data_IF_250402556940
#
_entry.id   IF_250402556940
#
_cell.length_a   1.000
_cell.length_b   1.000
_cell.length_c   1.000
_cell.angle_alpha   90.00
_cell.angle_beta   90.00
_cell.angle_gamma   90.00
#
_symmetry.space_group_name_H-M   'P 1'
#
loop_
_entity.id
_entity.type
_entity.pdbx_description
1 polymer ?
#
# COMPACT_ATOMS: atom_id res chain seq x y z
N UNK A 1 -47.64 15.20 8.56
CA UNK A 1 -46.60 14.93 9.12
C UNK A 1 -45.84 15.19 8.29
N UNK A 2 -45.54 16.16 8.11
CA UNK A 2 -44.53 16.84 7.22
C UNK A 2 -43.08 17.16 8.06
N UNK A 3 -41.90 16.75 7.27
CA UNK A 3 -40.36 17.41 7.63
C UNK A 3 -40.20 17.95 6.77
N UNK A 4 -39.10 19.04 7.85
CA UNK A 4 -38.91 19.92 7.41
C UNK A 4 -37.69 20.02 6.18
N UNK A 5 -37.68 20.51 4.61
CA UNK A 5 -36.63 21.09 4.69
C UNK A 5 -35.50 21.80 5.09
N UNK A 6 -34.57 21.43 5.28
CA UNK A 6 -33.00 21.69 5.78
C UNK A 6 -32.23 22.11 4.62
N UNK A 7 -31.94 22.89 3.70
CA UNK A 7 -31.38 23.36 2.87
C UNK A 7 -29.57 23.52 3.56
N UNK A 8 -28.84 22.34 2.94
CA UNK A 8 -27.39 22.24 3.22
C UNK A 8 -26.90 22.83 2.61
N UNK A 9 -26.41 24.05 2.11
CA UNK A 9 -25.50 25.38 1.36
C UNK A 9 -24.23 24.14 2.07
N UNK A 10 -23.32 23.77 1.06
CA UNK A 10 -21.79 23.68 1.30
C UNK A 10 -20.95 24.99 0.87
N UNK A 11 -20.04 25.06 1.08
CA UNK A 11 -19.62 26.27 0.42
C UNK A 11 -18.34 25.50 -0.42
N UNK A 12 -17.90 26.03 -1.48
CA UNK A 12 -16.75 25.83 -2.38
C UNK A 12 -16.00 25.63 -1.81
N UNK A 13 -15.21 24.51 -1.68
CA UNK A 13 -13.75 23.96 -0.73
C UNK A 13 -12.80 24.45 -2.14
N UNK A 14 -12.38 25.51 -2.35
CA UNK A 14 -11.27 26.08 -2.88
C UNK A 14 -9.73 25.42 -2.29
N UNK A 15 -9.48 24.10 -2.78
CA UNK A 15 -8.07 23.00 -2.47
C UNK A 15 -6.99 23.29 -3.26
N UNK A 16 -6.70 24.60 -3.74
CA UNK A 16 -5.48 25.22 -4.28
C UNK A 16 -4.30 24.41 -3.84
N UNK A 17 -3.88 24.06 -2.50
CA UNK A 17 -2.78 24.41 -1.64
C UNK A 17 -2.39 22.23 -1.55
N UNK A 18 -3.36 21.47 -2.14
CA UNK A 18 -2.31 19.91 -2.41
C UNK A 18 -1.80 19.40 -3.37
N UNK A 19 -2.13 19.81 -4.46
CA UNK A 19 -1.82 19.36 -5.52
C UNK A 19 -0.10 19.50 -5.48
N UNK A 20 0.75 20.68 -5.39
CA UNK A 20 1.91 20.58 -5.61
C UNK A 20 3.16 19.56 -4.84
N UNK A 21 2.60 19.38 -3.77
CA UNK A 21 3.40 18.10 -2.79
C UNK A 21 3.30 17.04 -3.06
N UNK A 22 1.93 16.24 -4.01
CA UNK A 22 1.62 15.04 -4.27
C UNK A 22 2.84 15.32 -5.81
N UNK A 23 3.26 16.28 -6.78
CA UNK A 23 3.94 16.68 -7.71
C UNK A 23 5.41 16.48 -7.49
N UNK A 24 5.75 16.78 -6.63
CA UNK A 24 7.20 17.14 -5.80
C UNK A 24 7.59 15.40 -5.33
N UNK A 25 6.89 14.69 -4.58
CA UNK A 25 7.22 13.83 -4.58
C UNK A 25 7.48 12.96 -5.55
N UNK A 26 6.70 12.41 -6.79
CA UNK A 26 6.79 12.03 -7.85
C UNK A 26 8.26 12.02 -9.01
N UNK A 27 8.45 13.78 -8.49
CA UNK A 27 9.50 14.09 -9.91
C UNK A 27 10.76 13.32 -9.16
N UNK A 28 10.58 13.56 -7.53
CA UNK A 28 11.75 12.63 -6.73
C UNK A 28 12.09 11.22 -6.89
N UNK A 29 11.05 10.60 -7.19
CA UNK A 29 10.76 9.56 -7.10
C UNK A 29 11.45 8.45 -8.50
N UNK A 30 11.34 9.46 -9.82
CA UNK A 30 11.65 9.53 -10.69
C UNK A 30 13.09 9.21 -11.11
N UNK A 31 13.98 10.21 -10.34
CA UNK A 31 15.32 10.68 -10.08
C UNK A 31 16.15 9.17 -9.43
N UNK A 32 15.33 8.87 -8.12
CA UNK A 32 15.32 7.63 -7.85
C UNK A 32 15.63 6.43 -8.82
N UNK A 33 14.31 6.08 -9.12
CA UNK A 33 14.64 4.96 -10.11
C UNK A 33 15.29 4.74 -11.24
N UNK A 34 15.49 5.99 -12.12
CA UNK A 34 16.54 6.26 -13.17
C UNK A 34 18.25 6.09 -12.59
N UNK A 35 18.23 6.27 -11.53
CA UNK A 35 19.36 5.87 -11.07
C UNK A 35 19.55 4.66 -10.62
N UNK A 36 18.43 3.79 -9.99
CA UNK A 36 19.20 2.56 -9.63
C UNK A 36 19.15 1.89 -11.02
N UNK A 37 18.15 2.09 -11.43
CA UNK A 37 18.21 1.60 -13.16
C UNK A 37 19.47 1.24 -14.40
N UNK A 38 19.70 2.49 -14.18
CA UNK A 38 21.46 2.55 -14.70
C UNK A 38 22.48 2.01 -13.94
N UNK A 39 22.73 1.94 -12.83
CA UNK A 39 23.71 1.18 -12.03
C UNK A 39 23.41 -0.40 -12.22
N UNK A 40 22.30 -0.62 -12.28
CA UNK A 40 22.26 -2.55 -13.19
C UNK A 40 22.54 -2.97 -13.95
N UNK A 41 22.35 -1.87 -15.09
CA UNK A 41 22.75 -2.23 -16.79
C UNK A 41 24.61 -1.90 -17.02
N UNK A 42 25.10 -1.72 -16.20
CA UNK A 42 26.21 -1.54 -15.94
C UNK A 42 27.48 -2.53 -15.35
N UNK A 43 26.95 -3.78 -14.76
CA UNK A 43 27.62 -4.73 -13.89
C UNK A 43 27.94 -5.72 -14.20
N UNK A 44 27.44 -5.76 -15.68
CA UNK A 44 27.23 -7.51 -16.13
C UNK A 44 29.13 -8.15 -17.23
N UNK A 45 29.93 -8.88 -16.44
CA UNK A 45 30.35 -10.05 -16.86
C UNK A 45 31.38 -10.53 -15.79
N UNK A 46 30.94 -10.56 -14.52
CA UNK A 46 31.77 -11.35 -13.31
C UNK A 46 31.09 -12.50 -12.59
N UNK A 47 31.41 -13.79 -13.16
CA UNK A 47 30.76 -14.88 -12.97
C UNK A 47 30.92 -15.36 -11.56
N UNK A 48 30.67 -15.16 -10.14
CA UNK A 48 30.50 -15.33 -9.11
C UNK A 48 29.68 -15.13 -7.86
N UNK A 49 28.39 -15.79 -7.76
CA UNK A 49 27.91 -15.57 -6.35
C UNK A 49 26.84 -14.44 -6.43
N UNK A 50 25.95 -14.31 -7.25
CA UNK A 50 25.03 -13.13 -7.29
C UNK A 50 23.78 -13.62 -6.74
N UNK A 51 23.90 -14.87 -5.87
CA UNK A 51 22.06 -15.08 -5.40
C UNK A 51 22.07 -14.45 -3.85
N UNK A 52 22.85 -13.68 -3.47
CA UNK A 52 22.51 -13.41 -2.01
C UNK A 52 22.44 -11.92 -1.80
N UNK A 53 22.95 -11.22 -3.05
CA UNK A 53 23.30 -9.80 -2.67
C UNK A 53 22.39 -8.87 -2.96
N UNK A 54 20.64 -9.51 -3.56
CA UNK A 54 19.45 -8.84 -3.84
C UNK A 54 18.34 -9.12 -2.86
N UNK A 55 18.77 -9.29 -1.53
CA UNK A 55 17.32 -9.57 -0.69
C UNK A 55 17.03 -8.50 -0.44
N UNK A 56 15.64 -8.23 -0.99
CA UNK A 56 15.02 -6.89 -0.05
C UNK A 56 14.80 -6.98 1.01
N UNK A 57 14.93 -6.38 1.83
CA UNK A 57 14.44 -6.42 3.50
C UNK A 57 13.86 -5.25 3.77
N UNK A 58 12.32 -5.25 4.27
CA UNK A 58 11.90 -4.12 4.92
C UNK A 58 12.19 -4.06 6.98
N UNK A 59 12.81 -2.87 6.63
CA UNK A 59 13.05 -2.35 8.44
C UNK A 59 11.52 -1.48 9.21
N UNK A 60 11.50 -2.01 10.27
CA UNK A 60 10.08 -1.07 11.10
C UNK A 60 11.42 -0.21 11.13
N UNK A 61 10.34 1.78 11.42
CA UNK A 61 10.99 2.32 12.46
C UNK A 61 10.87 1.55 14.07
N UNK A 62 11.57 2.30 14.93
CA UNK A 62 11.73 1.81 16.31
C UNK A 62 10.61 2.07 16.91
N UNK A 63 10.22 3.40 16.77
CA UNK A 63 8.75 3.74 17.56
C UNK A 63 7.14 3.22 15.85
N UNK A 64 7.29 2.53 15.35
CA UNK A 64 6.51 1.75 14.52
C UNK A 64 5.11 1.36 15.43
N UNK A 65 3.70 1.97 15.17
CA UNK A 65 2.78 1.44 15.59
C UNK A 65 1.96 0.57 14.62
N UNK A 66 1.31 -0.40 15.44
CA UNK A 66 0.31 -1.40 15.14
C UNK A 66 0.11 -1.40 13.79
N UNK A 67 -0.45 -0.21 13.49
CA UNK A 67 -0.93 -0.38 11.57
C UNK A 67 0.52 -0.59 10.61
N UNK A 68 1.80 0.60 11.48
CA UNK A 68 2.85 0.53 10.42
C UNK A 68 3.56 -1.48 10.72
N UNK A 69 3.60 -1.95 11.38
CA UNK A 69 3.80 -3.71 11.67
C UNK A 69 3.08 -4.72 11.19
N UNK A 70 1.59 -4.10 10.76
CA UNK A 70 0.69 -4.94 10.03
C UNK A 70 0.82 -4.59 8.41
N UNK A 71 0.81 -3.25 8.23
CA UNK A 71 0.92 -2.98 6.41
C UNK A 71 2.47 -3.36 6.57
N UNK A 72 3.84 -3.12 6.76
CA UNK A 72 4.87 -3.84 6.46
C UNK A 72 4.82 -5.20 6.19
N UNK A 73 3.95 -5.76 7.25
CA UNK A 73 4.20 -7.71 7.24
C UNK A 73 3.31 -7.99 6.39
N UNK A 74 2.06 -6.97 5.95
CA UNK A 74 1.29 -7.49 5.01
C UNK A 74 1.96 -7.43 3.27
N UNK A 75 2.62 -6.30 3.12
CA UNK A 75 3.59 -6.06 1.84
C UNK A 75 4.32 -7.23 2.00
N UNK A 76 5.43 -7.36 3.03
CA UNK A 76 6.05 -8.70 3.08
C UNK A 76 5.17 -9.72 2.59
N UNK A 77 4.21 -10.21 3.15
CA UNK A 77 3.29 -11.65 2.72
C UNK A 77 2.56 -11.29 1.61
N UNK A 78 2.66 -10.45 0.66
CA UNK A 78 1.94 -10.21 -0.61
C UNK A 78 2.93 -10.10 -1.45
N UNK A 79 4.47 -9.60 -1.12
CA UNK A 79 5.36 -9.70 -2.24
C UNK A 79 6.47 -11.30 -1.95
N UNK A 80 5.95 -12.11 -0.78
CA UNK A 80 7.27 -13.19 -0.28
C UNK A 80 8.29 -12.78 -0.38
N UNK A 81 8.17 -11.42 0.26
CA UNK A 81 9.66 -11.06 0.95
C UNK A 81 10.20 -11.70 2.49
N UNK A 82 11.33 -11.51 3.02
CA UNK A 82 11.54 -12.11 4.12
C UNK A 82 10.59 -11.40 5.68
N UNK A 83 10.33 -11.50 6.54
CA UNK A 83 9.43 -11.05 7.60
C UNK A 83 10.30 -9.62 7.64
N UNK A 84 9.62 -8.29 8.24
CA UNK A 84 10.18 -7.20 8.90
C UNK A 84 10.97 -7.29 9.51
N UNK A 85 12.17 -6.39 9.79
CA UNK A 85 12.91 -6.73 10.48
C UNK A 85 12.85 -5.36 11.48
N UNK A 86 12.22 -5.75 12.47
CA UNK A 86 12.67 -4.68 13.82
C UNK A 86 14.46 -4.07 13.83
N UNK A 87 14.23 -3.15 14.31
CA UNK A 87 15.74 -2.23 14.40
C UNK A 87 16.57 -3.00 15.53
N UNK A 88 16.86 -3.57 15.43
CA UNK A 88 18.30 -3.55 16.40
C UNK A 88 18.57 -2.40 17.35
N UNK A 89 18.98 -3.20 17.94
CA UNK A 89 19.43 -1.87 19.51
C UNK A 89 20.54 -0.83 18.51
N UNK A 90 21.73 -1.82 17.45
CA UNK A 90 22.47 -0.77 16.97
C UNK A 90 22.87 -0.93 15.68
N UNK A 91 22.86 0.70 14.91
CA UNK A 91 23.58 0.72 13.78
C UNK A 91 22.51 0.47 12.20
N UNK A 92 21.33 0.61 12.49
CA UNK A 92 20.37 0.78 11.45
C UNK A 92 20.18 2.37 11.30
N UNK A 93 21.19 2.96 10.87
CA UNK A 93 21.38 4.38 10.65
C UNK A 93 19.52 5.23 10.56
N UNK A 94 19.52 6.31 10.74
CA UNK A 94 18.13 6.90 11.02
C UNK A 94 17.06 6.93 10.40
N UNK A 95 16.39 5.59 10.17
CA UNK A 95 14.87 5.96 9.79
C UNK A 95 13.95 7.10 10.51
N UNK A 96 13.71 8.35 9.68
CA UNK A 96 13.30 9.33 10.21
C UNK A 96 12.15 9.14 11.42
N UNK A 97 12.00 9.42 12.13
CA UNK A 97 10.81 9.12 13.14
C UNK A 97 9.74 9.38 12.77
N UNK A 98 9.39 10.18 11.48
CA UNK A 98 7.84 9.99 10.68
C UNK A 98 7.40 9.15 9.59
N UNK A 99 8.50 8.47 9.24
CA UNK A 99 8.30 6.77 8.78
C UNK A 99 8.26 6.08 8.69
N UNK A 100 7.27 5.40 8.85
CA UNK A 100 6.58 3.95 9.93
C UNK A 100 7.86 2.91 9.39
N UNK A 101 8.86 2.83 8.06
CA UNK A 101 9.13 1.72 7.53
C UNK A 101 10.37 2.06 6.46
N UNK A 102 11.73 1.38 6.27
CA UNK A 102 12.63 1.64 5.74
C UNK A 102 12.58 0.91 4.41
N UNK A 103 12.82 0.34 3.13
CA UNK A 103 12.77 -0.79 2.41
C UNK A 103 14.45 -0.74 2.11
N UNK A 104 15.28 -1.59 2.32
CA UNK A 104 17.27 -1.86 2.15
C UNK A 104 16.82 -2.58 0.96
N UNK A 105 17.46 -2.39 -0.76
CA UNK A 105 17.34 -3.23 -1.32
C UNK A 105 18.91 -3.58 -1.78
N UNK A 106 20.07 -4.52 -1.30
CA UNK A 106 21.50 -4.51 -1.53
C UNK A 106 22.09 -3.31 -0.42
N UNK A 107 22.28 -2.35 -1.05
CA UNK A 107 23.05 -1.35 -0.56
C UNK A 107 22.06 0.16 -0.55
N UNK A 108 21.31 0.26 -1.14
CA UNK A 108 20.03 1.31 -1.29
C UNK A 108 19.28 1.05 -0.11
N UNK A 109 18.83 2.41 0.03
CA UNK A 109 17.93 2.52 1.20
C UNK A 109 16.61 3.12 0.92
N UNK A 110 15.41 3.37 0.74
CA UNK A 110 14.10 3.47 -0.34
C UNK A 110 13.62 4.05 1.31
N UNK A 111 13.40 5.31 1.39
CA UNK A 111 12.69 6.03 2.27
C UNK A 111 11.17 6.00 2.15
N UNK A 112 10.06 6.00 2.66
CA UNK A 112 8.82 5.94 2.27
C UNK A 112 7.85 5.13 1.63
N UNK A 113 6.83 4.79 2.46
CA UNK A 113 5.47 3.49 1.64
C UNK A 113 5.42 4.02 0.33
N UNK A 114 5.00 4.94 -0.43
CA UNK A 114 4.54 5.08 -1.49
C UNK A 114 6.22 4.62 -2.88
N UNK A 115 7.39 5.31 -2.53
CA UNK A 115 8.25 5.09 -3.63
C UNK A 115 8.86 3.41 -3.20
N UNK A 116 8.13 2.74 -1.85
CA UNK A 116 8.72 1.12 -1.35
C UNK A 116 7.93 0.31 -2.13
N UNK A 117 6.21 0.80 -2.29
CA UNK A 117 5.28 0.04 -3.01
C UNK A 117 5.81 -0.23 -4.57
N UNK A 118 6.08 0.85 -5.11
CA UNK A 118 6.22 1.13 -6.32
C UNK A 118 7.92 0.21 -6.76
N UNK A 119 8.38 0.16 -6.08
CA UNK A 119 9.93 -0.36 -5.95
C UNK A 119 9.74 -1.73 -6.17
N UNK A 120 8.58 -2.39 -4.99
CA UNK A 120 8.64 -3.35 -4.81
C UNK A 120 8.05 -4.09 -5.93
N UNK A 121 6.94 -3.27 -6.65
CA UNK A 121 5.90 -3.99 -7.77
C UNK A 121 6.93 -3.97 -8.63
N UNK A 122 7.82 -3.06 -8.90
CA UNK A 122 7.96 -3.36 -9.93
C UNK A 122 9.67 -4.36 -10.11
N UNK A 123 10.09 -4.74 -9.03
CA UNK A 123 11.06 -5.82 -8.69
C UNK A 123 10.41 -7.06 -8.99
N UNK A 124 8.87 -7.18 -8.18
CA UNK A 124 8.17 -8.31 -8.18
C UNK A 124 7.04 -7.89 -8.57
N UNK A 125 6.72 -7.87 -10.02
CA UNK A 125 5.71 -7.74 -10.57
C UNK A 125 4.05 -8.81 -10.14
N UNK A 126 4.39 -9.86 -9.70
CA UNK A 126 3.30 -11.07 -9.01
C UNK A 126 3.84 -11.75 -7.64
N UNK A 127 2.87 -11.72 -6.56
CA UNK A 127 1.72 -11.02 -7.05
C UNK A 127 1.33 -9.49 -6.65
N UNK A 128 0.33 -8.88 -7.80
CA UNK A 128 0.08 -7.43 -7.92
C UNK A 128 -0.26 -6.99 -6.94
N UNK A 129 0.73 -5.78 -6.49
CA UNK A 129 -0.09 -4.88 -5.38
C UNK A 129 -1.42 -3.98 -5.55
N UNK A 130 -1.94 -4.38 -7.11
CA UNK A 130 -3.33 -3.92 -7.57
C UNK A 130 -3.93 -5.23 -8.01
N UNK A 131 -4.66 -5.79 -7.11
CA UNK A 131 -5.18 -6.85 -7.44
C UNK A 131 -6.46 -6.96 -8.70
N UNK A 132 -6.94 -5.75 -8.50
CA UNK A 132 -8.00 -4.77 -9.73
C UNK A 132 -7.42 -3.89 -11.43
N UNK A 133 -6.35 -4.20 -10.92
CA UNK A 133 -5.85 -3.25 -11.67
C UNK A 133 -5.52 -1.81 -11.50
N UNK A 134 -6.44 -1.03 -10.69
CA UNK A 134 -6.52 0.08 -10.16
C UNK A 134 -4.81 0.55 -9.88
N UNK A 135 -4.19 1.18 -10.29
CA UNK A 135 -2.89 1.52 -9.43
C UNK A 135 -3.53 2.95 -8.81
N UNK A 136 -4.23 4.03 -9.29
CA UNK A 136 -4.22 5.28 -8.60
C UNK A 136 -4.94 5.24 -7.05
N UNK A 137 -6.07 4.62 -6.93
CA UNK A 137 -7.15 4.58 -5.49
C UNK A 137 -5.93 4.25 -4.52
N UNK A 138 -4.81 3.21 -4.86
CA UNK A 138 -4.14 2.35 -3.57
C UNK A 138 -2.97 3.48 -3.27
N UNK A 139 -2.41 3.98 -4.25
CA UNK A 139 -1.51 5.12 -4.29
C UNK A 139 -1.97 6.48 -3.65
N UNK A 140 -3.30 6.94 -4.13
CA UNK A 140 -3.65 8.13 -3.31
C UNK A 140 -3.96 7.69 -1.52
N UNK A 141 -4.29 6.51 -1.27
CA UNK A 141 -4.79 6.14 0.18
C UNK A 141 -3.16 6.03 0.78
N UNK A 142 -2.47 5.50 0.20
CA UNK A 142 -0.94 5.46 1.25
C UNK A 142 -0.93 6.92 1.62
N UNK A 143 -0.86 7.90 0.45
CA UNK A 143 -0.83 9.79 1.10
C UNK A 143 -2.04 9.97 1.85
N UNK A 144 -3.03 9.94 1.77
CA UNK A 144 -4.02 10.04 2.72
C UNK A 144 -3.87 9.41 4.00
N UNK A 145 -3.21 8.35 4.29
CA UNK A 145 -3.19 7.19 5.77
C UNK A 145 -1.88 7.77 6.24
N UNK A 146 -0.64 8.40 5.63
CA UNK A 146 -0.04 9.42 6.66
C UNK A 146 -0.81 10.45 7.35
N UNK A 147 -1.73 11.21 6.77
CA UNK A 147 -2.17 11.90 7.34
C UNK A 147 -3.86 11.16 8.70
N UNK A 148 -4.51 10.73 8.00
CA UNK A 148 -5.56 10.27 8.70
C UNK A 148 -5.19 8.95 9.75
N UNK A 149 -3.93 8.71 9.92
CA UNK A 149 -3.43 7.81 10.64
C UNK A 149 -3.07 8.98 12.14
N UNK A 150 -2.99 10.15 12.01
CA UNK A 150 -2.75 11.16 12.79
C UNK A 150 -4.46 11.76 13.61
N UNK A 151 -5.39 11.47 12.87
CA UNK A 151 -6.50 11.85 12.91
C UNK A 151 -7.50 11.23 14.31
N UNK A 152 -8.23 12.06 15.33
CA UNK A 152 -8.90 11.74 16.97
C UNK A 152 -10.20 11.82 16.80
N UNK A 153 -10.77 11.49 17.43
CA UNK A 153 -12.31 12.06 17.78
C UNK A 153 -13.30 12.07 16.37
N UNK A 154 -14.24 12.71 15.97
CA UNK A 154 -14.88 13.07 14.74
C UNK A 154 -14.60 12.57 13.29
N UNK A 155 -12.80 13.20 13.18
CA UNK A 155 -12.51 12.66 12.28
C UNK A 155 -11.45 11.71 12.18
N UNK A 156 -11.25 10.72 13.04
CA UNK A 156 -10.80 9.55 13.00
C UNK A 156 -12.12 8.82 12.57
N UNK A 157 -13.19 8.64 13.54
CA UNK A 157 -14.56 7.95 13.19
C UNK A 157 -14.86 8.06 11.58
N UNK A 158 -14.68 9.72 10.73
CA UNK A 158 -15.15 9.56 9.82
C UNK A 158 -14.01 9.31 8.67
N UNK A 159 -12.79 9.22 9.24
CA UNK A 159 -11.99 8.44 8.06
C UNK A 159 -12.37 6.46 8.42
N UNK A 160 -12.52 5.95 9.77
CA UNK A 160 -12.42 5.05 9.54
C UNK A 160 -14.19 4.28 9.25
N UNK A 161 -14.70 5.22 8.93
CA UNK A 161 -16.48 5.10 8.10
C UNK A 161 -16.38 5.20 6.43
N UNK A 162 -15.11 6.09 6.11
CA UNK A 162 -14.82 5.46 4.20
C UNK A 162 -14.30 4.09 4.10
N UNK A 163 -13.34 3.70 5.01
CA UNK A 163 -12.73 2.33 5.22
C UNK A 163 -14.18 1.08 5.17
N UNK A 164 -14.99 1.68 5.91
CA UNK A 164 -16.57 0.57 6.45
C UNK A 164 -16.99 0.46 4.81
N UNK A 165 -17.32 1.76 4.34
CA UNK A 165 -18.21 1.71 3.77
C UNK A 165 -17.73 0.77 2.15
N UNK A 166 -16.56 1.20 1.77
CA UNK A 166 -15.55 0.35 0.67
C UNK A 166 -15.96 -1.47 1.20
N UNK A 167 -16.30 -1.48 2.29
CA UNK A 167 -16.35 -3.18 2.76
C UNK A 167 -17.78 -3.59 2.73
N UNK A 168 -18.48 -2.46 2.64
CA UNK A 168 -20.01 -2.90 2.99
C UNK A 168 -20.75 -3.95 1.61
N UNK A 169 -20.19 -4.08 0.61
CA UNK A 169 -20.84 -4.90 -0.19
C UNK A 169 -19.69 -6.80 -0.23
N UNK A 170 -19.67 -6.78 1.54
CA UNK A 170 -19.05 -8.00 1.82
C UNK A 170 -18.06 -8.65 1.59
N UNK A 171 -17.05 -7.70 0.30
CA UNK A 171 -15.67 -8.17 -0.10
C UNK A 171 -14.86 -8.54 0.91
N UNK A 172 -13.93 -9.29 0.99
CA UNK A 172 -12.66 -9.57 1.54
C UNK A 172 -11.96 -8.67 1.83
N UNK A 173 -11.15 -8.45 0.62
CA UNK A 173 -10.24 -7.21 0.59
C UNK A 173 -10.70 -5.48 -0.43
N UNK A 174 -10.05 -4.55 0.13
CA UNK A 174 -10.73 -3.08 0.18
C UNK A 174 -10.58 -3.09 -2.22
N UNK A 175 -10.08 -3.70 -2.55
CA UNK A 175 -10.06 -4.21 -4.16
C UNK A 175 -10.70 -5.40 -4.38
N UNK A 176 -11.31 -5.95 -3.68
CA UNK A 176 -12.07 -7.25 -4.47
C UNK A 176 -11.54 -8.48 -3.34
N UNK A 177 -11.04 -9.45 -4.06
CA UNK A 177 -11.00 -11.42 -3.33
C UNK A 177 -9.41 -11.27 -2.90
N UNK A 178 -8.92 -10.26 -3.24
CA UNK A 178 -7.52 -10.64 -2.46
C UNK A 178 -6.89 -8.89 -2.06
N UNK A 179 -6.00 -9.32 -1.44
CA UNK A 179 -5.19 -8.37 -0.73
C UNK A 179 -4.45 -7.45 -1.75
N UNK A 180 -4.01 -5.89 -1.41
CA UNK A 180 -3.53 -5.32 -1.91
C UNK A 180 -3.16 -4.11 -1.42
N UNK A 181 -2.31 -3.03 -1.73
CA UNK A 181 -1.59 -1.59 -1.14
C UNK A 181 -3.11 -1.27 -0.39
N UNK A 182 -3.84 -1.31 -1.58
CA UNK A 182 -5.08 -0.66 -0.30
C UNK A 182 -5.52 -0.98 1.15
N UNK A 183 -4.90 -2.27 1.01
CA UNK A 183 -5.60 -2.85 2.53
C UNK A 183 -4.11 -2.19 3.64
N UNK A 184 -2.92 -2.62 2.78
CA UNK A 184 -1.51 -2.28 3.53
C UNK A 184 -1.52 -0.50 3.79
N UNK A 185 -2.39 0.21 2.67
CA UNK A 185 -2.77 1.58 3.39
C UNK A 185 -3.52 2.49 4.89
N UNK A 186 -4.52 1.17 4.05
CA UNK A 186 -5.76 1.58 5.40
C UNK A 186 -5.40 0.68 6.67
N UNK A 187 -4.54 -0.49 6.87
CA UNK A 187 -3.86 -1.19 7.86
C UNK A 187 -3.50 -0.14 8.32
N UNK A 188 -2.76 0.95 8.16
CA UNK A 188 -2.13 2.19 8.94
C UNK A 188 -2.69 2.93 9.49
N UNK A 189 -3.90 3.10 8.82
CA UNK A 189 -5.21 4.10 9.47
C UNK A 189 -5.89 3.27 11.22
N UNK A 190 -5.89 1.81 10.14
CA UNK A 190 -6.92 1.57 11.21
C UNK A 190 -6.02 1.20 12.80
N UNK A 191 -4.84 0.79 12.34
CA UNK A 191 -4.07 0.05 13.51
C UNK A 191 -3.99 1.11 14.79
N UNK A 192 -3.60 2.27 14.36
CA UNK A 192 -3.24 3.56 14.42
C UNK A 192 -4.32 3.88 15.66
N UNK A 193 -5.54 3.51 15.19
CA UNK A 193 -7.08 3.91 16.10
C UNK A 193 -6.99 2.53 16.75
N UNK A 194 -6.59 1.71 16.90
CA UNK A 194 -7.20 0.45 17.47
C UNK A 194 -5.69 0.84 18.75
N UNK A 195 -4.77 1.44 18.55
CA UNK A 195 -3.70 1.57 19.51
C UNK A 195 -4.29 2.97 20.87
N UNK A 196 -5.63 3.12 20.69
CA UNK A 196 -6.56 3.78 21.54
C UNK A 196 -8.02 3.13 22.10
N UNK A 197 -7.84 3.37 23.46
CA UNK A 197 -9.44 2.69 23.32
C UNK A 197 -10.47 3.24 22.86
N UNK A 198 -10.83 4.19 22.47
CA UNK A 198 -11.76 4.78 21.83
C UNK A 198 -11.77 4.38 20.59
N UNK A 199 -10.80 4.42 20.12
CA UNK A 199 -10.93 3.72 18.48
C UNK A 199 -10.53 1.96 18.09
N UNK A 200 -10.69 1.23 19.38
CA UNK A 200 -10.56 -0.13 19.99
C UNK A 200 -12.36 -0.10 19.23
N UNK A 201 -12.87 0.41 20.00
CA UNK A 201 -14.07 0.23 20.03
C UNK A 201 -15.36 0.77 18.94
N UNK A 202 -14.68 1.81 18.31
CA UNK A 202 -15.36 2.15 17.03
C UNK A 202 -15.33 1.17 16.17
N UNK A 203 -13.62 0.52 16.17
CA UNK A 203 -13.74 -0.56 15.01
C UNK A 203 -14.54 -1.91 15.57
N UNK A 204 -14.53 -2.27 16.89
CA UNK A 204 -15.27 -3.10 17.34
C UNK A 204 -16.72 -3.34 17.25
N UNK A 205 -17.64 -1.76 16.87
CA UNK A 205 -18.64 -1.09 16.26
C UNK A 205 -19.45 -1.23 15.30
N UNK A 206 -18.02 -1.87 14.11
CA UNK A 206 -18.52 -1.35 13.22
C UNK A 206 -17.89 -3.32 12.22
N UNK A 207 -18.72 -3.95 12.05
CA UNK A 207 -18.66 -5.20 11.94
C UNK A 207 -17.85 -5.93 10.56
N UNK A 208 -18.25 -5.36 9.71
CA UNK A 208 -17.19 -5.41 8.09
C UNK A 208 -15.67 -4.71 8.31
N UNK A 209 -15.75 -4.01 9.25
CA UNK A 209 -14.25 -3.32 9.10
C UNK A 209 -13.77 -4.08 10.77
N UNK A 210 -14.28 -4.87 11.89
CA UNK A 210 -13.17 -5.69 12.20
C UNK A 210 -12.87 -6.71 11.39
N UNK A 211 -13.86 -7.58 10.75
CA UNK A 211 -13.63 -8.68 10.02
C UNK A 211 -12.61 -8.55 9.02
N UNK A 212 -12.58 -7.57 8.25
CA UNK A 212 -10.94 -6.87 7.60
C UNK A 212 -9.95 -6.67 8.38
N UNK A 213 -10.12 -6.40 9.23
CA UNK A 213 -9.02 -6.10 10.38
C UNK A 213 -8.36 -7.02 10.80
N UNK A 214 -9.55 -7.84 11.60
CA UNK A 214 -8.97 -9.64 11.16
C UNK A 214 -8.31 -10.34 10.82
N UNK A 215 -8.54 -10.59 9.48
CA UNK A 215 -7.99 -10.93 8.06
C UNK A 215 -6.79 -10.45 7.82
N UNK A 216 -6.11 -9.15 7.87
CA UNK A 216 -5.83 -8.38 7.38
C UNK A 216 -4.25 -8.71 8.41
N UNK A 217 -4.67 -8.66 9.68
CA UNK A 217 -3.70 -9.16 10.76
C UNK A 217 -3.53 -10.34 10.86
N UNK A 218 -4.19 -11.47 10.68
CA UNK A 218 -3.48 -13.13 10.30
C UNK A 218 -2.60 -13.29 9.40
N UNK A 219 -3.26 -12.31 7.86
CA UNK A 219 -2.55 -12.68 7.04
C UNK A 219 -0.51 -11.68 6.99
N UNK A 220 -0.40 -10.80 7.89
CA UNK A 220 0.62 -10.26 8.74
C UNK A 220 1.21 -11.14 10.22
N UNK A 221 0.72 -11.73 10.47
CA UNK A 221 0.84 -12.29 11.81
C UNK A 221 2.39 -12.91 12.19
N UNK A 222 2.96 -13.04 13.32
CA UNK A 222 3.93 -13.66 13.47
C UNK A 222 4.23 -15.52 13.29
N UNK A 223 3.46 -15.93 12.93
CA UNK A 223 3.33 -17.69 12.68
C UNK A 223 4.58 -17.61 11.58
N UNK A 224 5.23 -18.77 12.34
CA UNK A 224 6.82 -19.35 11.64
C UNK A 224 6.42 -20.23 10.44
N UNK A 225 5.31 -20.22 10.37
CA UNK A 225 4.78 -21.02 9.10
C UNK A 225 4.59 -20.27 7.73
N UNK A 226 5.04 -20.37 6.69
CA UNK A 226 4.57 -20.29 5.31
C UNK A 226 3.69 -19.46 5.38
N UNK A 227 2.48 -18.44 5.00
CA UNK A 227 1.46 -18.22 4.27
C UNK A 227 1.05 -19.51 3.04
N UNK A 228 0.60 -20.42 4.16
CA UNK A 228 -0.09 -20.70 2.73
C UNK A 228 -1.04 -20.21 2.29
N UNK A 229 -0.95 -19.17 1.34
CA UNK A 229 -1.92 -18.34 0.53
C UNK A 229 -2.73 -19.91 0.13
N UNK A 230 -4.06 -19.76 0.32
CA UNK A 230 -4.53 -20.19 -0.02
C UNK A 230 -4.76 -20.74 -1.16
N UNK A 231 -5.32 -21.90 -1.58
CA UNK A 231 -5.01 -23.34 -2.63
C UNK A 231 -5.83 -22.32 -3.41
N UNK A 232 -7.30 -22.07 -3.41
CA UNK A 232 -8.15 -21.86 -3.67
C UNK A 232 -8.19 -20.03 -4.50
N UNK A 233 -6.80 -19.38 -3.97
CA UNK A 233 -6.59 -17.85 -5.37
C UNK A 233 -5.68 -18.19 -6.52
N UNK A 234 -5.24 -19.02 -7.13
CA UNK A 234 -4.65 -19.36 -8.04
C UNK A 234 -5.58 -19.03 -8.80
N UNK A 235 -7.16 -20.04 -8.96
CA UNK A 235 -7.71 -19.55 -9.89
C UNK A 235 -8.14 -18.16 -10.66
N UNK A 236 -8.56 -17.76 -9.47
CA UNK A 236 -8.82 -16.17 -9.70
C UNK A 236 -7.27 -15.11 -10.33
N UNK A 237 -6.21 -15.89 -10.06
CA UNK A 237 -5.09 -15.26 -11.01
C UNK A 237 -4.67 -15.56 -12.36
N UNK A 238 -5.90 -17.05 -12.33
CA UNK A 238 -5.59 -17.01 -14.18
C UNK A 238 -6.40 -16.47 -14.88
N UNK A 239 -7.02 -15.18 -14.75
CA UNK A 239 -7.50 -14.20 -15.66
C UNK A 239 -6.54 -14.04 -16.51
N UNK A 240 -7.13 -13.89 -18.01
CA UNK A 240 -6.08 -13.34 -19.12
C UNK A 240 -5.05 -12.11 -18.51
N UNK A 241 -4.56 -11.99 -19.44
CA UNK A 241 -3.55 -10.99 -19.13
C UNK A 241 -4.48 -9.52 -19.63
N UNK A 242 -3.86 -8.35 -19.13
CA UNK A 242 -4.61 -7.53 -19.26
C UNK A 242 -4.04 -6.83 -20.19
N UNK A 243 -4.31 -6.43 -21.52
CA UNK A 243 -3.18 -5.61 -21.98
C UNK A 243 -3.87 -4.01 -22.25
N UNK A 244 -3.07 -3.18 -21.64
CA UNK A 244 -3.08 -2.04 -20.86
C UNK A 244 -2.60 -1.13 -22.35
N UNK A 245 -3.48 -1.18 -23.29
CA UNK A 245 -2.20 -0.20 -24.31
C UNK A 245 -2.33 1.62 -23.91
N UNK A 246 -0.67 2.12 -23.59
CA UNK A 246 -0.98 3.32 -22.96
C UNK A 246 -0.85 3.65 -24.35
N UNK A 247 -1.68 5.04 -24.26
CA UNK A 247 -1.73 5.94 -25.66
C UNK A 247 -0.44 6.88 -25.34
N UNK A 248 0.15 7.34 -26.52
CA UNK A 248 1.57 7.56 -26.02
C UNK A 248 1.22 9.30 -26.72
N UNK A 249 1.86 10.32 -26.14
CA UNK A 249 1.37 11.91 -26.05
C UNK A 249 2.11 12.28 -27.46
N UNK A 250 0.34 12.20 -28.16
CA UNK A 250 -0.06 12.71 -29.58
C UNK A 250 -0.77 11.99 -30.58
N UNK A 251 -1.13 10.49 -29.91
CA UNK A 251 -1.86 10.01 -31.45
C UNK A 251 -3.39 9.35 -31.66
N UNK A 252 -4.03 10.06 -32.29
CA UNK A 252 -5.62 9.19 -32.04
C UNK A 252 -5.19 7.62 -32.78
N UNK A 253 -5.83 6.91 -31.18
CA UNK A 253 -6.35 5.24 -31.86
C UNK A 253 -7.29 5.23 -33.22
N UNK A 254 -6.52 5.27 -34.31
CA UNK A 254 -7.55 4.31 -34.97
C UNK A 254 -7.47 2.86 -35.55
N UNK A 255 -8.53 2.26 -34.58
CA UNK A 255 -8.75 1.15 -34.61
C UNK A 255 -8.87 0.66 -35.99
N UNK A 256 -8.13 -0.85 -36.52
CA UNK A 256 -8.45 -1.42 -37.71
C UNK A 256 -8.90 -2.93 -36.63
N UNK A 257 -9.81 -3.61 -37.18
CA UNK A 257 -9.96 -4.81 -36.71
C UNK A 257 -8.85 -6.00 -37.66
N UNK A 258 -8.53 -6.90 -37.07
CA UNK A 258 -8.04 -7.58 -38.20
C UNK A 258 -8.94 -8.47 -38.88
N UNK A 259 -9.48 -8.90 -40.42
CA UNK A 259 -10.19 -9.74 -40.54
C UNK A 259 -9.97 -11.20 -40.07
N UNK A 260 -10.84 -11.97 -40.12
CA UNK A 260 -10.63 -13.79 -39.67
C UNK A 260 -10.18 -14.84 -40.19
#
# INVERSE_FOLDING_TARGET
MELPAGSWCHPPLACKCRWKTILISVSYERSVLERTSRKQVGAGMGGGRMADEHQAVLHLARRADAGARVCARLLAAIKGLAPPRLPEAEGHGDVPESEPFVLTLGRDRVIGPLVLALLVEAHRPQPTLFPNGNRGMPLALLTWARVARRARGPRLAGHLELVRRQLADGRAFLQGAAPGLADAACALVVGAAISTAAGARLVAGAPPLQAWWERITALGGDAPGRLAWPRRVEPLLAGEPLVVAVPGPGGRTTWTPRPG
#
